data_IF_882017897272
#
_entry.id   IF_882017897272
#
_cell.length_a   1.000
_cell.length_b   1.000
_cell.length_c   1.000
_cell.angle_alpha   90.00
_cell.angle_beta   90.00
_cell.angle_gamma   90.00
#
_symmetry.space_group_name_H-M   'P 1'
#
loop_
_entity.id
_entity.type
_entity.pdbx_description
1 polymer ?
#
# COMPACT_ATOMS: atom_id res chain seq x y z
N UNK A 1 3.17 14.02 -0.60
CA UNK A 1 4.12 15.04 -1.59
C UNK A 1 4.86 13.56 -1.36
N UNK A 2 6.07 13.61 -0.28
CA UNK A 2 6.94 13.23 0.16
C UNK A 2 6.86 11.38 -0.06
N UNK A 3 5.45 10.80 0.21
CA UNK A 3 5.41 9.65 0.15
C UNK A 3 5.26 9.01 -1.23
N UNK A 4 4.77 10.05 -2.21
CA UNK A 4 4.49 9.20 -3.00
C UNK A 4 5.75 9.41 -4.01
N UNK A 5 7.03 10.49 -4.10
CA UNK A 5 8.29 10.54 -4.30
C UNK A 5 9.26 9.55 -4.11
N UNK A 6 8.73 8.27 -2.78
CA UNK A 6 9.44 7.54 -2.07
C UNK A 6 8.83 6.41 -3.05
N UNK A 7 7.72 6.48 -3.12
CA UNK A 7 6.78 5.05 -4.20
C UNK A 7 8.05 5.41 -5.57
N UNK A 8 7.72 6.05 -6.41
CA UNK A 8 8.17 6.23 -7.61
C UNK A 8 10.30 5.60 -7.66
N UNK A 9 10.58 6.59 -6.42
CA UNK A 9 11.70 6.14 -6.59
C UNK A 9 12.24 4.69 -6.22
N UNK A 10 11.21 3.78 -5.58
CA UNK A 10 11.81 2.29 -4.80
C UNK A 10 10.84 1.73 -6.34
N UNK A 11 10.20 1.90 -7.28
CA UNK A 11 9.81 1.29 -8.05
C UNK A 11 10.37 1.35 -9.67
N UNK A 12 11.09 2.93 -9.45
CA UNK A 12 12.39 3.17 -10.75
C UNK A 12 13.83 2.54 -10.71
N UNK A 13 14.23 2.07 -8.96
CA UNK A 13 15.38 1.50 -8.48
C UNK A 13 15.11 -0.41 -8.97
N UNK A 14 13.97 -0.39 -8.55
CA UNK A 14 13.60 -1.85 -9.32
C UNK A 14 13.25 -2.37 -10.27
N UNK A 15 13.19 -1.33 -11.00
CA UNK A 15 12.78 -1.49 -12.85
C UNK A 15 14.02 -1.52 -13.31
N UNK A 16 15.18 -0.42 -12.97
CA UNK A 16 16.74 -0.63 -13.38
C UNK A 16 17.05 -1.56 -13.06
N UNK A 17 16.97 -2.84 -12.11
CA UNK A 17 17.84 -3.91 -11.93
C UNK A 17 17.30 -5.25 -12.42
N UNK A 18 15.35 -5.33 -12.53
CA UNK A 18 15.13 -6.32 -12.60
C UNK A 18 14.67 -6.78 -14.01
N UNK A 19 14.27 -5.32 -15.25
CA UNK A 19 13.80 -4.89 -16.28
C UNK A 19 14.66 -5.69 -17.57
N UNK A 20 16.31 -5.05 -16.93
CA UNK A 20 17.25 -5.63 -18.24
C UNK A 20 18.11 -6.72 -17.80
N UNK A 21 17.91 -7.27 -16.43
CA UNK A 21 18.01 -8.46 -15.89
C UNK A 21 17.38 -9.71 -16.58
N UNK A 22 15.92 -9.05 -16.79
CA UNK A 22 14.82 -10.30 -17.47
C UNK A 22 15.26 -10.04 -18.79
N UNK A 23 15.32 -8.80 -19.48
CA UNK A 23 15.35 -9.15 -20.67
C UNK A 23 16.33 -9.97 -21.12
N UNK A 24 17.62 -9.54 -20.69
CA UNK A 24 19.00 -10.59 -21.21
C UNK A 24 18.85 -11.95 -20.87
N UNK A 25 17.89 -12.39 -20.21
CA UNK A 25 17.96 -13.63 -20.20
C UNK A 25 16.02 -14.37 -20.72
N UNK A 26 15.79 -13.64 -21.39
CA UNK A 26 14.24 -14.42 -21.94
C UNK A 26 13.14 -14.37 -21.32
N UNK A 27 13.34 -13.97 -20.00
CA UNK A 27 12.30 -14.73 -19.27
C UNK A 27 10.76 -14.01 -19.30
N UNK A 28 10.09 -14.40 -20.50
CA UNK A 28 8.88 -13.87 -20.69
C UNK A 28 7.74 -13.91 -19.18
N UNK A 29 8.04 -14.67 -18.72
CA UNK A 29 7.08 -15.26 -17.23
C UNK A 29 7.29 -14.46 -16.26
N UNK A 30 8.92 -14.30 -15.58
CA UNK A 30 9.10 -13.76 -15.02
C UNK A 30 8.60 -12.32 -15.03
N UNK A 31 9.01 -11.54 -16.26
CA UNK A 31 8.73 -10.50 -16.97
C UNK A 31 6.62 -9.83 -16.51
N UNK A 32 5.88 -10.90 -16.57
CA UNK A 32 4.94 -11.31 -16.61
C UNK A 32 4.56 -10.88 -15.00
N UNK A 33 5.06 -11.82 -14.41
CA UNK A 33 5.20 -11.98 -12.55
C UNK A 33 5.05 -10.27 -11.94
N UNK A 34 6.61 -9.67 -12.67
CA UNK A 34 7.18 -8.56 -12.51
C UNK A 34 6.15 -7.31 -12.89
N UNK A 35 5.60 -7.41 -13.99
CA UNK A 35 4.89 -6.34 -14.46
C UNK A 35 3.13 -6.53 -13.46
N UNK A 36 2.54 -7.77 -13.39
CA UNK A 36 1.45 -7.92 -12.67
C UNK A 36 1.96 -7.14 -11.38
N UNK A 37 3.24 -7.84 -10.31
CA UNK A 37 3.46 -7.17 -9.24
C UNK A 37 3.34 -5.85 -8.94
N UNK A 38 4.09 -4.68 -10.08
CA UNK A 38 3.83 -4.00 -10.10
C UNK A 38 3.12 -2.66 -10.91
N UNK A 39 1.99 -3.50 -11.77
CA UNK A 39 0.64 -2.81 -11.80
C UNK A 39 0.01 -2.87 -10.15
N UNK A 40 0.37 -4.54 -9.31
CA UNK A 40 -1.03 -3.92 -8.27
C UNK A 40 0.06 -3.14 -7.16
N UNK A 41 1.24 -2.92 -6.90
CA UNK A 41 1.73 -2.05 -6.61
C UNK A 41 1.45 -0.59 -6.61
N UNK A 42 1.31 -0.21 -7.73
CA UNK A 42 1.26 0.98 -8.33
C UNK A 42 -0.12 1.37 -7.95
N UNK A 43 -1.23 0.30 -8.21
CA UNK A 43 -2.58 0.52 -7.90
C UNK A 43 -3.14 0.88 -6.50
N UNK A 44 -2.53 -0.18 -5.70
CA UNK A 44 -2.69 0.58 -4.50
C UNK A 44 -2.32 1.49 -3.83
N UNK A 45 -0.75 2.19 -4.71
CA UNK A 45 -0.27 3.01 -4.20
C UNK A 45 -1.03 4.47 -4.78
N UNK A 46 -1.73 3.99 -5.81
CA UNK A 46 -2.31 5.50 -6.84
C UNK A 46 -4.07 5.15 -6.03
N UNK A 47 -4.34 3.89 -5.43
CA UNK A 47 -5.55 3.94 -4.40
C UNK A 47 -5.42 5.15 -3.64
N UNK A 48 -4.20 4.67 -2.78
CA UNK A 48 -3.70 5.40 -1.22
C UNK A 48 -4.12 7.07 -1.80
N UNK A 49 -3.18 7.37 -3.12
CA UNK A 49 -2.95 8.51 -3.07
C UNK A 49 -4.25 9.41 -3.74
N UNK A 50 -4.95 8.80 -4.03
CA UNK A 50 -6.45 9.34 -4.61
C UNK A 50 -7.21 9.96 -3.82
N UNK A 51 -6.94 9.17 -2.45
CA UNK A 51 -7.23 9.69 -1.15
C UNK A 51 -8.84 9.03 -0.93
N UNK A 52 -8.73 8.12 -1.74
CA UNK A 52 -10.24 6.76 -1.88
C UNK A 52 -9.43 6.05 -0.38
N UNK A 53 -10.30 6.63 0.58
CA UNK A 53 -9.58 6.74 2.29
C UNK A 53 -9.61 5.28 2.24
N UNK A 54 -8.52 4.74 2.06
CA UNK A 54 -8.05 3.34 2.83
C UNK A 54 -7.32 3.78 3.76
N UNK A 55 -8.59 3.03 5.30
CA UNK A 55 -8.21 3.51 6.26
C UNK A 55 -7.02 3.49 6.49
N UNK A 56 -6.06 4.19 7.67
CA UNK A 56 -4.70 4.26 7.56
C UNK A 56 -4.96 3.06 8.46
N UNK A 57 -3.83 1.79 8.90
CA UNK A 57 -3.88 0.88 9.70
C UNK A 57 -4.46 1.49 11.46
N UNK A 58 -4.16 2.82 11.46
CA UNK A 58 -4.80 3.81 12.88
C UNK A 58 -5.68 3.71 12.92
N UNK A 59 -6.70 4.13 11.60
CA UNK A 59 -8.15 4.05 11.74
C UNK A 59 -8.58 2.70 11.75
N UNK A 60 -8.17 1.65 11.24
CA UNK A 60 -8.52 0.20 11.59
C UNK A 60 -8.75 -0.06 12.59
N UNK A 61 -7.74 0.12 13.65
CA UNK A 61 -7.55 0.09 14.97
C UNK A 61 -8.74 0.65 15.47
N UNK A 62 -8.87 2.38 15.36
CA UNK A 62 -10.01 3.35 15.68
C UNK A 62 -11.28 2.67 15.40
N UNK A 63 -11.00 1.86 14.39
CA UNK A 63 -12.88 1.43 14.09
C UNK A 63 -13.07 0.02 15.37
N UNK A 64 -12.07 -0.55 15.31
CA UNK A 64 -12.49 -2.40 16.32
C UNK A 64 -12.73 -1.23 18.13
N UNK A 65 -12.05 -0.27 18.15
CA UNK A 65 -11.62 0.18 19.78
C UNK A 65 -12.62 0.94 19.76
N UNK A 66 -13.49 1.83 18.65
CA UNK A 66 -14.90 2.59 18.72
C UNK A 66 -16.32 1.77 19.79
N UNK A 67 -15.84 0.60 19.54
CA UNK A 67 -17.37 0.08 19.88
C UNK A 67 -16.67 -0.35 21.69
N UNK A 68 -15.51 -0.50 22.19
CA UNK A 68 -15.31 -0.40 23.01
C UNK A 68 -15.21 0.55 24.30
N UNK A 69 -15.01 1.72 23.09
CA UNK A 69 -14.87 2.94 23.74
C UNK A 69 -16.29 3.61 24.08
N UNK A 70 -17.60 3.28 23.04
CA UNK A 70 -18.44 3.62 23.44
C UNK A 70 -19.15 2.78 24.12
N UNK A 71 -18.99 1.66 24.43
CA UNK A 71 -19.64 0.57 25.65
C UNK A 71 -19.05 1.47 26.80
N UNK A 72 -17.87 1.80 27.26
CA UNK A 72 -17.46 1.90 28.03
C UNK A 72 -17.94 3.45 28.47
N UNK A 73 -18.19 4.68 27.55
CA UNK A 73 -19.08 5.45 27.98
C UNK A 73 -20.33 5.22 28.58
N UNK A 74 -20.82 4.34 27.82
CA UNK A 74 -22.27 3.90 27.97
C UNK A 74 -22.33 3.11 29.89
N UNK A 75 -21.31 2.57 29.99
CA UNK A 75 -21.55 2.23 31.14
C UNK A 75 -20.59 3.10 32.48
N UNK A 76 -20.61 4.54 31.77
CA UNK A 76 -20.15 5.52 32.76
C UNK A 76 -18.50 5.07 33.42
N UNK A 77 -18.07 4.70 32.81
CA UNK A 77 -16.52 4.27 33.01
C UNK A 77 -15.49 4.73 32.57
N UNK A 78 -15.93 5.48 31.91
CA UNK A 78 -14.59 6.74 31.74
C UNK A 78 -15.42 7.86 31.15
N UNK A 79 -15.07 8.96 31.71
CA UNK A 79 -15.87 10.39 31.47
C UNK A 79 -14.88 11.86 30.68
#
# INVERSE_FOLDING_TARGET
MAVILGIILSAAAIMILEVPYMLRKRLKKELWVFSLLLLLGVGISSAEALQWAIPTPLDWITFVYKPFTDFLTHIGLIT
#
